data_IF_993500856196
#
_entry.id   IF_993500856196
#
_cell.length_a   1.000
_cell.length_b   1.000
_cell.length_c   1.000
_cell.angle_alpha   90.00
_cell.angle_beta   90.00
_cell.angle_gamma   90.00
#
_symmetry.space_group_name_H-M   'P 1'
#
loop_
_entity.id
_entity.type
_entity.pdbx_description
1 polymer ?
#
# COMPACT_ATOMS: atom_id res chain seq x y z
N UNK A 1 3.52 17.31 10.84
CA UNK A 1 3.31 16.21 9.75
C UNK A 1 3.17 14.78 10.05
N UNK A 2 1.68 14.30 9.98
CA UNK A 2 1.22 13.03 10.49
C UNK A 2 2.30 12.18 8.84
N UNK A 3 3.31 11.51 9.68
CA UNK A 3 3.66 9.96 8.82
C UNK A 3 2.68 9.35 8.26
N UNK A 4 2.30 9.23 7.04
CA UNK A 4 1.41 9.02 6.02
C UNK A 4 1.93 7.35 5.95
N UNK A 5 1.61 6.58 6.94
CA UNK A 5 1.37 5.07 6.94
C UNK A 5 0.33 4.29 5.99
N UNK A 6 0.36 3.66 4.92
CA UNK A 6 -0.45 3.19 4.10
C UNK A 6 0.14 1.89 3.55
N UNK A 7 -1.05 1.03 3.92
CA UNK A 7 -1.26 -0.13 3.47
C UNK A 7 -1.13 -1.17 2.23
N UNK A 8 -0.32 -1.89 1.59
CA UNK A 8 -0.56 -1.87 0.24
C UNK A 8 -0.25 -3.47 0.37
N UNK A 9 -1.11 -4.34 -0.62
CA UNK A 9 -1.09 -5.73 -1.04
C UNK A 9 0.08 -6.38 -1.74
N UNK A 10 0.83 -7.46 -1.90
CA UNK A 10 1.41 -7.69 -2.65
C UNK A 10 1.04 -8.52 -3.57
N UNK A 11 1.50 -8.31 -5.16
CA UNK A 11 0.92 -8.70 -6.18
C UNK A 11 0.91 -10.02 -6.22
N UNK A 12 2.53 -10.87 -5.96
CA UNK A 12 2.47 -11.71 -6.31
C UNK A 12 1.79 -13.22 -5.02
N UNK A 13 2.53 -12.52 -3.57
CA UNK A 13 2.14 -13.66 -2.37
C UNK A 13 0.45 -12.68 -1.99
N UNK A 14 -0.05 -12.10 -1.97
CA UNK A 14 -1.07 -11.85 -1.50
C UNK A 14 -1.02 -10.82 0.06
N UNK A 15 0.58 -10.76 0.27
CA UNK A 15 0.40 -10.50 1.98
C UNK A 15 0.43 -8.56 1.58
N UNK A 16 0.17 -8.47 2.98
CA UNK A 16 -0.31 -7.07 3.23
C UNK A 16 0.45 -6.20 4.16
N UNK A 17 1.18 -5.52 4.08
CA UNK A 17 2.22 -4.89 4.31
C UNK A 17 2.00 -3.37 4.42
N UNK A 18 2.31 -2.41 5.72
CA UNK A 18 2.44 -1.30 5.90
C UNK A 18 3.70 -0.54 5.25
N UNK A 19 3.63 0.63 4.69
CA UNK A 19 4.99 1.01 4.62
C UNK A 19 4.55 2.67 4.66
N UNK A 20 5.68 3.32 5.01
CA UNK A 20 5.76 5.17 5.43
C UNK A 20 6.57 5.59 4.63
N UNK A 21 6.23 6.69 4.21
CA UNK A 21 6.62 7.83 3.47
C UNK A 21 7.19 8.59 4.49
N UNK A 22 9.17 8.76 4.15
CA UNK A 22 9.57 9.13 5.25
C UNK A 22 9.54 10.79 4.78
N UNK A 23 10.62 12.00 5.24
CA UNK A 23 10.26 12.98 5.00
C UNK A 23 11.00 13.54 3.71
N UNK A 24 12.03 12.82 3.12
CA UNK A 24 13.32 12.66 1.69
C UNK A 24 11.77 11.99 0.66
N UNK A 25 10.79 11.38 1.10
CA UNK A 25 9.85 11.03 0.22
C UNK A 25 10.02 9.36 0.12
N UNK A 26 11.07 8.86 0.64
CA UNK A 26 11.16 7.19 0.30
C UNK A 26 10.64 6.37 0.98
N UNK A 27 10.43 5.50 0.56
CA UNK A 27 9.48 4.31 1.52
C UNK A 27 9.80 3.41 2.46
N UNK A 28 9.71 3.86 3.52
CA UNK A 28 10.09 3.01 4.45
C UNK A 28 9.08 1.76 5.34
N UNK A 29 10.22 0.52 5.47
CA UNK A 29 10.90 0.18 4.94
C UNK A 29 11.14 0.13 3.07
N UNK A 30 12.00 -0.38 2.58
CA UNK A 30 12.16 -0.51 1.32
C UNK A 30 10.64 -1.27 0.40
N UNK A 31 10.20 -0.76 -0.39
CA UNK A 31 9.25 -1.81 -1.20
C UNK A 31 9.84 -3.16 -1.87
N UNK A 32 9.53 -4.43 -1.17
CA UNK A 32 10.26 -5.61 -1.06
C UNK A 32 9.24 -6.44 -0.06
N UNK A 33 8.42 -7.36 -0.63
CA UNK A 33 7.55 -8.08 -0.15
C UNK A 33 8.63 -8.91 0.62
N UNK A 34 8.61 -8.72 2.43
CA UNK A 34 8.65 -9.28 3.20
C UNK A 34 8.91 -11.63 3.03
N UNK A 35 7.48 -11.75 2.73
CA UNK A 35 7.12 -12.83 2.69
C UNK A 35 7.56 -13.87 1.09
N UNK A 36 7.89 -12.81 0.05
CA UNK A 36 8.05 -13.38 -1.16
C UNK A 36 9.15 -13.06 -2.30
N UNK A 37 9.76 -11.45 -1.65
CA UNK A 37 10.83 -10.92 -2.39
C UNK A 37 10.18 -9.92 -3.06
N UNK A 38 9.20 -10.09 -3.63
CA UNK A 38 8.29 -8.92 -4.93
C UNK A 38 8.17 -7.91 -4.49
N UNK A 39 8.11 -7.15 -5.37
CA UNK A 39 8.39 -5.20 -5.58
C UNK A 39 7.37 -4.96 -5.62
N UNK A 40 6.26 -5.61 -6.25
CA UNK A 40 4.92 -4.76 -6.93
C UNK A 40 4.05 -4.98 -5.98
N UNK A 41 3.34 -3.49 -5.32
CA UNK A 41 2.59 -3.84 -4.86
C UNK A 41 1.22 -3.23 -5.43
N UNK A 42 -0.30 -3.36 -4.56
CA UNK A 42 -1.28 -2.94 -4.75
C UNK A 42 -1.92 -1.96 -3.80
N UNK A 43 -2.44 -0.89 -4.29
CA UNK A 43 -3.04 -0.25 -3.33
C UNK A 43 -4.35 -0.96 -2.40
N UNK A 44 -4.74 -0.85 -1.48
CA UNK A 44 -6.36 -1.46 -0.69
C UNK A 44 -7.31 -0.81 -1.38
N UNK A 45 -8.56 -1.27 -1.30
CA UNK A 45 -9.80 -0.53 -1.76
C UNK A 45 -10.19 0.28 -0.85
N UNK A 46 -10.63 1.35 -0.88
CA UNK A 46 -10.75 2.59 0.19
C UNK A 46 -12.34 1.57 1.18
N UNK A 47 -12.24 1.52 2.12
CA UNK A 47 -13.59 1.63 3.06
C UNK A 47 -14.40 2.34 3.08
N UNK A 48 -14.56 3.68 2.60
CA UNK A 48 -15.24 4.41 2.30
C UNK A 48 -16.47 4.36 1.58
N UNK A 49 -17.68 4.53 1.80
CA UNK A 49 -19.18 4.18 0.94
C UNK A 49 -18.52 5.22 -0.39
N UNK A 50 -19.02 4.20 -1.81
CA UNK A 50 -19.27 5.03 -2.86
C UNK A 50 -20.35 4.95 -3.57
N UNK A 51 -20.96 5.77 -3.82
CA UNK A 51 -22.05 6.55 -4.72
C UNK A 51 -21.38 6.50 -6.56
N UNK A 52 -22.30 5.64 -7.55
CA UNK A 52 -22.06 5.54 -8.65
C UNK A 52 -23.68 5.68 -9.01
N UNK A 53 -23.83 6.68 -10.13
CA UNK A 53 -24.80 6.85 -11.01
C UNK A 53 -24.76 5.19 -11.72
N UNK A 54 -26.04 4.55 -12.07
CA UNK A 54 -25.96 3.68 -12.75
C UNK A 54 -26.65 4.22 -14.30
N UNK A 55 -26.07 4.00 -14.87
CA UNK A 55 -25.91 4.57 -16.37
C UNK A 55 -26.24 3.62 -16.81
#
# INVERSE_FOLDING_TARGET
MADLTVDYKCANCGAIQSFTRDREGKWQPAMTCKACGSRIFIKLRRTGHKILDAE
#
